data_IF_447004590097
#
_entry.id   IF_447004590097
#
_cell.length_a   1.000
_cell.length_b   1.000
_cell.length_c   1.000
_cell.angle_alpha   90.00
_cell.angle_beta   90.00
_cell.angle_gamma   90.00
#
_symmetry.space_group_name_H-M   'P 1'
#
loop_
_entity.id
_entity.type
_entity.pdbx_description
1 polymer ?
#
# COMPACT_ATOMS: atom_id res chain seq x y z
N UNK A 1 -7.23 1.34 21.54
CA UNK A 1 -6.17 1.08 22.03
C UNK A 1 -5.42 2.63 21.43
N UNK A 2 -5.52 3.60 21.96
CA UNK A 2 -4.44 4.92 21.70
C UNK A 2 -3.31 4.50 21.33
N UNK A 3 -2.77 4.25 19.82
CA UNK A 3 -1.07 4.46 19.29
C UNK A 3 -0.95 5.92 20.40
N UNK A 4 0.54 5.39 21.22
CA UNK A 4 1.48 6.07 21.65
C UNK A 4 2.25 6.66 20.97
N UNK A 5 2.14 6.75 19.83
CA UNK A 5 2.93 6.99 18.52
C UNK A 5 3.58 8.80 18.48
N UNK A 6 2.44 9.21 18.91
CA UNK A 6 2.50 11.11 19.11
C UNK A 6 3.63 11.56 20.46
N UNK A 7 3.42 10.74 21.35
CA UNK A 7 4.15 11.32 22.67
C UNK A 7 5.48 10.97 22.86
N UNK A 8 6.02 10.24 21.94
CA UNK A 8 7.10 10.23 21.95
C UNK A 8 8.35 11.62 22.09
N UNK A 9 7.68 12.50 21.53
CA UNK A 9 8.43 13.97 21.34
C UNK A 9 8.29 14.50 23.16
N UNK A 10 7.58 14.28 23.76
CA UNK A 10 7.50 14.61 25.24
C UNK A 10 8.46 13.95 25.67
N UNK A 11 9.62 12.65 25.33
CA UNK A 11 10.92 12.62 25.98
C UNK A 11 12.06 13.33 25.47
N UNK A 12 11.60 14.16 24.68
CA UNK A 12 12.92 15.22 24.11
C UNK A 12 13.06 16.21 24.99
N UNK A 13 12.05 16.91 25.93
CA UNK A 13 12.09 17.79 27.09
C UNK A 13 12.96 17.22 28.33
N UNK A 14 12.92 15.79 28.37
CA UNK A 14 13.16 14.66 29.78
C UNK A 14 14.68 14.65 29.40
N UNK A 15 15.46 14.33 28.09
CA UNK A 15 16.60 15.04 27.63
C UNK A 15 17.48 16.30 28.14
N UNK A 16 16.59 17.09 28.27
CA UNK A 16 17.32 18.28 28.63
C UNK A 16 17.09 18.03 30.07
N UNK A 17 16.61 17.61 30.97
CA UNK A 17 16.21 17.58 32.19
C UNK A 17 17.77 17.96 32.96
N UNK A 18 18.53 16.56 32.59
CA UNK A 18 20.33 16.43 33.29
C UNK A 18 21.01 17.89 32.99
N UNK A 19 20.81 18.30 31.73
CA UNK A 19 21.63 19.67 31.28
C UNK A 19 20.89 20.88 32.27
N UNK A 20 19.88 20.96 32.69
CA UNK A 20 19.41 22.08 33.07
C UNK A 20 19.32 21.86 34.83
N UNK A 21 19.57 20.58 35.12
CA UNK A 21 19.75 20.21 36.66
C UNK A 21 20.97 20.40 36.95
N UNK A 22 22.26 20.10 35.98
CA UNK A 22 23.69 20.09 35.91
C UNK A 22 23.89 21.42 35.88
N UNK A 23 23.32 22.66 35.03
CA UNK A 23 23.20 24.09 35.21
C UNK A 23 22.95 24.46 36.42
N UNK A 24 21.81 24.11 37.13
CA UNK A 24 21.29 24.97 38.41
C UNK A 24 22.08 24.51 39.42
N UNK A 25 23.28 23.28 40.03
CA UNK A 25 24.03 23.31 40.66
C UNK A 25 24.96 23.96 40.69
N UNK A 26 25.37 24.79 39.74
CA UNK A 26 27.09 25.18 39.66
C UNK A 26 26.37 27.18 39.66
N UNK A 27 25.27 27.61 39.47
CA UNK A 27 24.80 28.79 39.71
C UNK A 27 25.49 29.34 41.54
N UNK A 28 25.69 28.45 42.32
CA UNK A 28 26.52 28.48 43.34
C UNK A 28 27.64 29.05 43.02
N UNK A 29 27.98 30.22 42.89
CA UNK A 29 28.71 31.33 43.35
C UNK A 29 30.24 31.00 43.74
N UNK A 30 31.04 30.94 43.39
CA UNK A 30 32.50 30.99 43.80
C UNK A 30 32.79 32.80 44.07
N UNK A 31 32.74 32.85 45.35
CA UNK A 31 33.63 34.41 45.60
C UNK A 31 35.02 34.05 45.47
N UNK A 32 35.83 34.26 44.31
CA UNK A 32 36.84 34.43 44.25
C UNK A 32 37.30 35.97 44.59
N UNK A 33 38.49 36.36 45.68
CA UNK A 33 38.64 38.18 45.97
C UNK A 33 39.49 37.80 44.68
N UNK A 34 39.51 39.14 43.92
CA UNK A 34 40.37 40.01 43.19
C UNK A 34 41.31 40.24 43.43
N UNK A 35 42.75 39.76 42.69
CA UNK A 35 43.97 40.24 43.57
C UNK A 35 43.96 41.47 43.87
N UNK A 36 43.31 42.57 43.33
CA UNK A 36 43.59 44.26 44.24
C UNK A 36 42.81 44.10 45.34
N UNK A 37 41.39 43.47 45.88
CA UNK A 37 40.73 43.49 46.76
C UNK A 37 41.04 43.68 48.37
N UNK A 38 42.41 43.07 48.18
CA UNK A 38 43.10 42.82 49.22
C UNK A 38 43.43 44.03 50.35
N UNK A 39 43.48 45.40 49.38
CA UNK A 39 43.66 46.67 50.04
C UNK A 39 42.64 47.53 50.69
N UNK A 40 41.38 47.19 49.84
CA UNK A 40 39.99 48.21 50.54
C UNK A 40 39.32 47.79 51.82
N UNK A 41 39.36 48.12 52.62
CA UNK A 41 38.30 47.91 53.72
C UNK A 41 37.08 47.44 53.74
N UNK A 42 36.56 47.69 52.68
CA UNK A 42 34.95 48.02 52.11
C UNK A 42 34.52 47.30 50.99
N UNK A 43 35.59 46.31 50.03
CA UNK A 43 34.90 46.03 48.41
C UNK A 43 34.17 44.86 48.63
N UNK A 44 33.02 45.12 48.35
CA UNK A 44 32.14 43.93 48.37
C UNK A 44 32.52 42.75 47.36
N UNK A 45 32.22 41.69 47.66
CA UNK A 45 33.31 40.77 46.69
C UNK A 45 32.19 40.33 45.38
N UNK A 46 32.42 41.10 44.43
CA UNK A 46 32.10 40.68 42.70
C UNK A 46 31.84 39.38 42.50
N UNK A 47 31.04 38.62 42.64
CA UNK A 47 30.69 37.36 42.26
C UNK A 47 30.80 37.34 40.76
N UNK A 48 32.00 37.07 39.95
CA UNK A 48 32.58 36.83 39.10
C UNK A 48 31.90 35.43 38.40
N UNK A 49 30.71 35.76 37.63
CA UNK A 49 29.79 34.51 36.95
C UNK A 49 29.91 33.95 35.89
N UNK A 50 31.54 33.13 36.07
CA UNK A 50 31.85 32.53 34.74
C UNK A 50 31.34 31.15 34.65
N UNK A 51 30.83 31.09 33.29
CA UNK A 51 30.22 30.11 32.77
C UNK A 51 31.07 29.17 32.29
N UNK A 52 31.25 27.73 33.24
CA UNK A 52 32.41 26.71 32.91
C UNK A 52 31.67 25.98 33.17
N UNK A 53 31.95 24.42 31.86
CA UNK A 53 31.50 23.35 32.02
C UNK A 53 32.52 22.28 32.59
N UNK A 54 32.39 22.44 33.50
CA UNK A 54 33.60 21.64 34.04
C UNK A 54 33.55 20.29 34.49
N UNK A 55 32.24 19.72 34.07
CA UNK A 55 32.38 18.36 34.31
C UNK A 55 31.27 17.61 32.88
N UNK A 56 32.18 17.92 31.92
CA UNK A 56 31.27 17.04 30.12
C UNK A 56 31.21 15.65 30.39
N UNK A 57 32.50 14.95 31.24
CA UNK A 57 31.97 13.31 31.17
C UNK A 57 30.81 13.21 32.15
N UNK A 58 30.74 13.70 33.34
CA UNK A 58 29.39 12.94 34.18
C UNK A 58 28.52 13.61 33.46
N UNK A 59 27.98 15.01 32.70
CA UNK A 59 26.90 15.18 32.04
C UNK A 59 26.56 14.40 30.72
N UNK A 60 27.86 13.75 30.16
CA UNK A 60 27.71 12.71 29.22
C UNK A 60 26.99 11.55 29.55
N UNK A 61 27.33 10.97 30.41
CA UNK A 61 26.99 9.36 31.14
C UNK A 61 25.64 9.80 31.77
N UNK A 62 25.14 10.51 32.40
CA UNK A 62 23.76 11.02 32.60
C UNK A 62 23.04 11.17 31.59
N UNK A 63 23.54 11.99 30.09
CA UNK A 63 22.34 12.03 28.99
C UNK A 63 22.45 10.40 28.44
N UNK A 64 23.35 9.98 28.43
CA UNK A 64 23.48 8.49 28.02
C UNK A 64 22.90 7.47 28.97
N UNK A 65 22.32 7.59 30.54
CA UNK A 65 21.84 6.91 31.14
C UNK A 65 20.40 6.91 30.62
N UNK A 66 20.53 8.07 30.79
CA UNK A 66 18.52 8.44 30.17
C UNK A 66 18.33 8.58 28.55
N UNK A 67 19.41 8.32 27.91
CA UNK A 67 18.80 8.11 26.15
C UNK A 67 18.18 6.30 26.66
N UNK A 68 19.68 5.85 27.17
CA UNK A 68 19.27 4.41 27.38
C UNK A 68 17.91 3.89 28.44
N UNK A 69 17.45 4.75 29.45
CA UNK A 69 16.31 4.93 29.97
C UNK A 69 14.79 4.64 29.14
N UNK A 70 15.07 5.86 28.05
CA UNK A 70 14.13 5.48 26.90
C UNK A 70 14.03 4.93 26.26
N UNK A 71 15.35 4.01 25.61
CA UNK A 71 15.16 3.15 24.64
C UNK A 71 14.86 1.72 25.30
N UNK A 72 14.90 1.60 26.57
CA UNK A 72 14.74 0.47 27.37
C UNK A 72 12.87 0.12 27.79
N UNK A 73 12.44 1.90 28.32
CA UNK A 73 11.01 1.83 27.94
C UNK A 73 9.93 1.68 26.84
N UNK A 74 10.54 2.43 25.59
CA UNK A 74 10.16 2.52 23.96
C UNK A 74 10.44 0.50 23.87
N UNK A 75 11.07 -0.01 24.05
CA UNK A 75 11.29 -1.22 23.95
C UNK A 75 9.91 -2.70 24.62
N UNK A 76 9.77 -1.75 25.89
CA UNK A 76 9.05 -2.75 27.06
C UNK A 76 7.92 -2.71 26.69
N UNK A 77 7.23 -0.93 26.58
CA UNK A 77 6.08 -0.79 25.94
C UNK A 77 5.76 -0.82 24.56
N UNK A 78 6.05 -1.08 23.96
CA UNK A 78 5.82 -0.85 22.11
C UNK A 78 5.50 -2.30 22.09
N UNK A 79 3.73 -2.53 22.34
CA UNK A 79 3.23 -4.20 21.95
C UNK A 79 3.88 -4.54 20.62
N UNK A 80 4.66 -5.22 20.26
CA UNK A 80 5.23 -5.74 18.96
C UNK A 80 4.41 -7.00 18.97
N UNK A 81 3.84 -7.05 18.11
CA UNK A 81 2.87 -8.17 17.76
C UNK A 81 3.46 -9.66 17.63
N UNK A 82 2.90 -10.48 18.47
CA UNK A 82 3.93 -11.63 18.20
C UNK A 82 3.06 -12.69 16.97
N UNK A 83 3.07 -13.97 17.17
CA UNK A 83 2.26 -14.46 16.00
C UNK A 83 0.93 -14.25 16.11
N UNK A 84 0.79 -14.21 14.45
CA UNK A 84 -0.58 -13.17 14.32
C UNK A 84 -1.52 -14.23 13.39
N UNK A 85 -2.80 -14.54 13.12
CA UNK A 85 -3.39 -15.13 11.65
C UNK A 85 -4.32 -13.73 11.94
N UNK A 86 -4.50 -13.45 10.68
CA UNK A 86 -5.18 -12.65 9.73
C UNK A 86 -6.41 -13.50 8.67
N UNK A 87 -7.17 -13.43 9.55
CA UNK A 87 -8.84 -13.96 9.13
C UNK A 87 -9.63 -13.29 8.31
N UNK A 88 -10.15 -12.98 7.12
CA UNK A 88 -11.14 -13.30 6.48
C UNK A 88 -12.66 -13.20 7.17
N UNK A 89 -13.41 -11.85 7.64
CA UNK A 89 -14.73 -11.97 7.95
C UNK A 89 -15.35 -12.70 7.27
N UNK A 90 -15.42 -13.39 6.19
CA UNK A 90 -15.94 -14.15 5.35
C UNK A 90 -16.04 -15.59 5.33
N UNK A 91 -14.88 -15.95 5.99
CA UNK A 91 -14.06 -17.38 6.05
C UNK A 91 -15.18 -18.15 6.96
N UNK A 92 -15.61 -19.54 6.72
CA UNK A 92 -16.59 -20.61 7.37
C UNK A 92 -15.41 -20.90 8.29
N UNK A 93 -15.63 -20.37 10.04
CA UNK A 93 -15.31 -20.35 10.68
C UNK A 93 -14.77 -22.26 11.27
N UNK A 94 -15.58 -23.01 10.92
CA UNK A 94 -15.16 -24.20 11.80
C UNK A 94 -14.21 -24.62 10.95
N UNK A 95 -14.09 -24.10 9.17
CA UNK A 95 -12.80 -24.46 8.36
C UNK A 95 -11.64 -23.47 9.14
N UNK A 96 -11.72 -22.48 8.97
CA UNK A 96 -10.77 -21.59 9.54
C UNK A 96 -10.10 -21.79 10.79
N UNK A 97 -10.65 -22.14 12.07
CA UNK A 97 -9.73 -23.05 13.12
C UNK A 97 -9.25 -24.19 12.59
N UNK A 98 -9.73 -25.03 12.21
CA UNK A 98 -9.21 -26.18 11.14
C UNK A 98 -8.01 -25.63 10.73
N UNK A 99 -7.63 -25.15 10.05
CA UNK A 99 -6.28 -24.72 9.34
C UNK A 99 -5.58 -24.04 10.30
N UNK A 100 -5.84 -22.68 11.40
CA UNK A 100 -5.65 -22.66 12.63
C UNK A 100 -4.65 -22.91 12.80
N UNK A 101 -5.37 -24.26 13.59
CA UNK A 101 -5.36 -25.36 14.75
C UNK A 101 -3.99 -26.42 14.00
N UNK A 102 -4.14 -26.76 12.46
CA UNK A 102 -3.06 -27.28 11.74
C UNK A 102 -1.82 -26.34 11.17
N UNK A 103 -1.94 -25.25 11.21
CA UNK A 103 -1.02 -24.22 11.17
C UNK A 103 0.26 -24.48 12.85
N UNK A 104 -0.79 -25.05 13.74
CA UNK A 104 0.20 -24.29 15.32
C UNK A 104 -0.44 -23.29 16.04
N UNK A 105 -1.10 -22.16 15.58
CA UNK A 105 -1.31 -21.26 15.13
C UNK A 105 -2.67 -20.84 16.50
N UNK A 106 -3.07 -21.95 17.53
CA UNK A 106 -4.47 -21.70 18.26
C UNK A 106 -4.58 -20.52 18.85
N UNK A 107 -3.16 -20.27 19.90
CA UNK A 107 -3.02 -19.16 20.54
C UNK A 107 -2.68 -18.12 19.89
N UNK A 108 -2.25 -17.56 18.91
CA UNK A 108 -1.97 -16.60 18.09
C UNK A 108 -3.37 -15.35 17.68
N UNK A 109 -2.55 -14.17 17.92
CA UNK A 109 -3.84 -12.93 18.17
C UNK A 109 -4.18 -12.84 16.84
N UNK A 110 -5.60 -12.87 16.51
CA UNK A 110 -6.52 -12.91 15.38
C UNK A 110 -6.56 -11.33 15.11
N UNK A 111 -6.50 -11.10 13.57
CA UNK A 111 -7.09 -9.61 13.28
C UNK A 111 -7.77 -9.95 11.80
N UNK A 112 -8.64 -9.43 11.74
CA UNK A 112 -9.80 -9.15 10.63
C UNK A 112 -8.64 -8.63 9.09
N UNK A 113 -8.61 -9.57 8.45
CA UNK A 113 -8.34 -9.57 7.19
C UNK A 113 -8.49 -8.20 6.42
N UNK A 114 -7.22 -7.18 6.55
CA UNK A 114 -8.04 -5.93 5.96
C UNK A 114 -8.41 -6.27 3.38
N UNK A 115 -8.85 -5.23 2.87
CA UNK A 115 -8.54 -5.07 1.52
C UNK A 115 -7.45 -5.09 0.90
N UNK A 116 -6.74 -5.80 0.03
CA UNK A 116 -5.63 -5.92 -0.31
C UNK A 116 -4.51 -6.45 0.63
N UNK A 117 -4.97 -7.73 1.58
CA UNK A 117 -4.35 -8.12 2.53
C UNK A 117 -2.83 -8.75 2.16
N UNK A 118 -2.21 -8.84 1.48
CA UNK A 118 -0.50 -9.08 1.10
C UNK A 118 -0.26 -7.09 1.06
N UNK A 119 -0.81 -6.48 0.50
CA UNK A 119 0.01 -5.13 0.39
C UNK A 119 -0.15 -4.42 1.33
N UNK A 120 -1.36 -4.84 2.27
CA UNK A 120 -1.23 -4.03 3.65
C UNK A 120 -0.23 -4.67 4.65
N UNK A 121 0.03 -5.99 4.55
CA UNK A 121 0.89 -6.82 5.34
C UNK A 121 2.28 -6.00 4.85
N UNK A 122 2.78 -6.05 3.96
CA UNK A 122 4.20 -5.48 3.51
C UNK A 122 4.28 -3.85 4.06
N UNK A 123 3.41 -3.14 4.28
CA UNK A 123 3.38 -1.82 4.80
C UNK A 123 3.54 -1.72 6.47
N UNK A 124 3.12 -2.56 6.87
CA UNK A 124 2.90 -2.90 8.38
C UNK A 124 3.83 -3.93 8.80
N UNK A 125 4.73 -5.04 8.67
CA UNK A 125 5.79 -5.51 8.63
C UNK A 125 6.26 -5.39 10.05
N UNK A 126 6.27 -3.97 10.57
CA UNK A 126 7.21 -3.68 11.26
C UNK A 126 6.54 -3.36 12.64
N UNK A 127 4.95 -3.50 12.54
CA UNK A 127 4.44 -3.72 13.91
C UNK A 127 4.66 -5.34 14.57
N UNK A 128 5.16 -6.16 13.58
CA UNK A 128 5.54 -7.74 14.63
C UNK A 128 7.10 -7.84 14.83
N UNK A 129 7.12 -8.83 15.99
CA UNK A 129 8.78 -9.07 15.94
C UNK A 129 9.03 -9.98 14.97
N UNK A 130 10.63 -9.97 14.82
CA UNK A 130 11.86 -10.72 14.02
C UNK A 130 10.97 -11.81 14.08
N UNK A 131 11.07 -12.54 15.12
CA UNK A 131 10.22 -14.55 15.27
C UNK A 131 8.80 -14.11 14.95
N UNK A 132 8.02 -13.28 14.53
CA UNK A 132 6.59 -14.07 14.56
C UNK A 132 6.55 -14.56 13.17
N UNK A 133 5.47 -15.85 13.29
CA UNK A 133 4.56 -16.33 12.72
C UNK A 133 3.54 -15.94 12.23
N UNK A 134 2.97 -15.67 10.88
CA UNK A 134 2.19 -15.00 9.98
C UNK A 134 1.01 -16.06 9.64
N UNK A 135 -0.06 -16.07 9.85
CA UNK A 135 -1.08 -16.66 8.92
C UNK A 135 -2.35 -16.18 8.50
N UNK A 136 -2.08 -16.38 6.83
CA UNK A 136 -3.29 -15.80 6.35
C UNK A 136 -4.38 -16.54 6.01
N UNK A 137 -5.40 -16.56 6.44
CA UNK A 137 -7.04 -17.50 6.37
C UNK A 137 -7.72 -17.44 5.44
N UNK A 138 -7.86 -17.25 4.34
CA UNK A 138 -8.56 -16.37 3.14
C UNK A 138 -9.64 -17.46 2.36
N UNK A 139 -10.81 -16.83 1.92
CA UNK A 139 -11.02 -17.58 0.74
C UNK A 139 -10.36 -17.03 -0.67
N UNK A 140 -10.70 -17.67 -1.53
CA UNK A 140 -10.03 -17.87 -3.02
C UNK A 140 -10.55 -16.11 -3.80
N UNK A 141 -11.08 -15.74 -3.12
CA UNK A 141 -11.69 -13.87 -4.39
C UNK A 141 -11.23 -12.83 -3.37
N UNK A 142 -10.49 -13.13 -2.47
CA UNK A 142 -9.95 -12.16 -1.03
C UNK A 142 -8.60 -11.92 -1.30
N UNK A 143 -7.91 -12.89 -2.12
CA UNK A 143 -6.78 -13.13 -2.24
C UNK A 143 -6.25 -13.02 -3.62
N UNK A 144 -6.38 -12.06 -4.54
CA UNK A 144 -5.35 -12.12 -5.74
C UNK A 144 -4.05 -12.56 -5.65
N UNK A 145 -3.83 -13.53 -6.67
CA UNK A 145 -2.43 -13.83 -6.94
C UNK A 145 -1.66 -12.42 -7.65
N UNK A 146 -1.03 -11.73 -7.27
CA UNK A 146 0.21 -10.97 -7.82
C UNK A 146 0.64 -11.23 -8.55
N UNK A 147 0.94 -10.51 -9.54
CA UNK A 147 2.19 -10.54 -10.86
C UNK A 147 3.07 -10.90 -10.19
N UNK A 148 3.41 -10.46 -9.36
CA UNK A 148 4.87 -10.72 -8.58
C UNK A 148 4.14 -10.69 -7.22
N UNK A 149 4.95 -11.95 -6.76
CA UNK A 149 4.75 -12.57 -5.10
C UNK A 149 5.90 -11.46 -4.26
N UNK A 150 5.08 -10.48 -3.55
CA UNK A 150 5.55 -9.96 -2.30
C UNK A 150 6.80 -11.01 -1.42
N UNK A 151 7.83 -10.49 -1.64
CA UNK A 151 8.88 -10.67 -0.32
C UNK A 151 8.58 -10.21 1.02
N UNK A 152 8.32 -10.86 1.89
CA UNK A 152 8.11 -10.81 3.03
C UNK A 152 9.21 -11.33 3.94
N UNK A 153 9.72 -10.03 4.96
CA UNK A 153 10.81 -10.41 6.25
C UNK A 153 10.56 -11.15 7.41
N UNK A 154 9.17 -11.68 7.82
CA UNK A 154 8.55 -12.75 8.47
C UNK A 154 8.24 -14.03 7.64
N UNK A 155 8.06 -15.12 8.11
CA UNK A 155 7.39 -16.21 7.96
C UNK A 155 5.74 -16.63 7.93
N UNK A 156 5.52 -16.18 5.94
CA UNK A 156 3.55 -15.59 5.70
C UNK A 156 2.97 -17.37 5.52
N UNK A 157 2.53 -17.52 5.76
CA UNK A 157 1.86 -19.10 5.29
C UNK A 157 0.01 -18.38 4.99
N UNK A 158 -0.08 -18.88 3.53
CA UNK A 158 -1.35 -18.66 3.13
C UNK A 158 -2.41 -19.53 3.19
N UNK A 159 -3.18 -20.06 3.55
CA UNK A 159 -4.19 -20.98 3.55
C UNK A 159 -5.52 -19.91 3.03
N UNK A 160 -5.38 -20.66 1.81
CA UNK A 160 -7.18 -20.14 1.07
C UNK A 160 -7.72 -21.57 0.57
N UNK A 161 -9.26 -21.23 0.83
CA UNK A 161 -9.94 -21.69 0.55
C UNK A 161 -10.13 -22.00 -0.76
N UNK A 162 -10.10 -23.21 -1.75
CA UNK A 162 -10.57 -23.25 -3.39
C UNK A 162 -12.32 -22.67 -3.23
N UNK A 163 -12.42 -21.67 -4.46
CA UNK A 163 -14.21 -21.57 -4.60
C UNK A 163 -14.58 -23.26 -5.31
N UNK A 164 -15.45 -23.30 -4.07
CA UNK A 164 -16.66 -24.51 -4.48
C UNK A 164 -16.81 -23.71 -6.12
N UNK A 165 -17.09 -24.89 -7.07
CA UNK A 165 -17.46 -24.92 -8.40
C UNK A 165 -18.35 -23.68 -8.85
N UNK A 166 -18.30 -22.79 -9.79
CA UNK A 166 -18.28 -21.47 -10.12
C UNK A 166 -20.13 -21.66 -10.20
N UNK A 167 -20.57 -21.40 -9.02
CA UNK A 167 -22.13 -20.83 -8.62
C UNK A 167 -21.82 -19.87 -9.70
N UNK A 168 -22.47 -19.36 -10.48
CA UNK A 168 -22.89 -18.73 -11.39
C UNK A 168 -23.62 -17.40 -11.01
N UNK A 169 -22.31 -16.52 -10.68
CA UNK A 169 -22.39 -15.35 -9.53
C UNK A 169 -23.71 -14.79 -10.36
N UNK A 170 -24.82 -14.36 -10.03
CA UNK A 170 -25.81 -13.36 -10.48
C UNK A 170 -25.49 -11.99 -10.67
N UNK A 171 -24.35 -11.63 -11.55
CA UNK A 171 -23.43 -10.33 -11.86
C UNK A 171 -24.73 -9.31 -12.06
N UNK A 172 -24.77 -8.37 -11.28
CA UNK A 172 -25.50 -7.58 -11.70
C UNK A 172 -25.33 -6.80 -13.59
N UNK A 173 -26.10 -6.31 -14.27
CA UNK A 173 -26.01 -6.23 -15.53
C UNK A 173 -24.49 -5.39 -15.74
N UNK A 174 -23.49 -5.91 -16.44
CA UNK A 174 -22.10 -5.10 -16.92
C UNK A 174 -22.87 -3.98 -17.58
N UNK A 175 -22.58 -3.00 -17.48
CA UNK A 175 -23.30 -1.35 -18.01
C UNK A 175 -22.05 -1.08 -19.09
N UNK A 176 -22.33 -0.85 -20.27
CA UNK A 176 -21.30 -0.84 -21.37
C UNK A 176 -21.48 0.40 -21.70
N UNK A 177 -20.85 1.25 -22.37
CA UNK A 177 -21.26 2.73 -22.49
C UNK A 177 -20.48 2.75 -23.91
N UNK A 178 -21.43 3.22 -24.84
CA UNK A 178 -21.02 3.01 -25.99
C UNK A 178 -21.57 4.38 -26.61
N UNK A 179 -20.68 5.40 -27.61
CA UNK A 179 -20.83 6.50 -28.42
C UNK A 179 -21.22 6.01 -29.40
N UNK A 180 -22.32 6.41 -30.14
CA UNK A 180 -22.62 6.20 -32.48
C UNK A 180 -22.74 8.04 -32.59
N UNK A 181 -21.34 8.44 -32.59
CA UNK A 181 -21.34 9.53 -33.67
C UNK A 181 -21.00 9.69 -34.62
N UNK A 182 -22.54 10.51 -35.87
CA UNK A 182 -22.00 10.93 -36.94
C UNK A 182 -23.14 9.43 -37.88
N UNK A 183 -23.84 9.19 -36.97
CA UNK A 183 -24.95 8.01 -37.55
C UNK A 183 -26.09 8.68 -36.92
N UNK A 184 -26.96 9.43 -38.66
CA UNK A 184 -28.20 9.74 -38.58
C UNK A 184 -28.82 8.08 -39.35
N UNK A 185 -28.59 8.29 -40.70
CA UNK A 185 -29.29 6.88 -41.14
C UNK A 185 -28.90 5.32 -40.93
N UNK A 186 -27.66 5.48 -40.94
CA UNK A 186 -26.69 3.79 -40.43
C UNK A 186 -27.20 3.79 -39.01
N UNK A 187 -27.28 4.52 -38.45
CA UNK A 187 -27.38 4.59 -36.53
C UNK A 187 -28.33 3.66 -35.96
N UNK A 188 -29.68 3.62 -36.91
CA UNK A 188 -30.82 3.15 -36.36
C UNK A 188 -29.95 1.08 -36.32
N UNK A 189 -29.55 1.00 -37.48
CA UNK A 189 -28.71 -0.37 -37.85
C UNK A 189 -27.74 -0.75 -36.49
N UNK A 190 -26.82 0.29 -35.88
CA UNK A 190 -26.47 0.13 -34.51
C UNK A 190 -26.62 -0.14 -33.60
N UNK A 191 -28.02 0.48 -33.54
CA UNK A 191 -28.57 0.42 -32.04
C UNK A 191 -29.48 -0.74 -32.17
N UNK A 192 -29.74 -1.12 -33.26
CA UNK A 192 -30.55 -1.99 -33.31
C UNK A 192 -29.40 -3.07 -33.00
N UNK A 193 -28.14 -3.51 -33.51
CA UNK A 193 -27.36 -4.29 -33.24
C UNK A 193 -26.82 -4.16 -31.40
N UNK A 194 -26.98 -3.30 -30.68
CA UNK A 194 -26.14 -3.21 -29.60
C UNK A 194 -27.53 -3.99 -28.36
N UNK A 195 -29.05 -3.86 -29.04
CA UNK A 195 -30.06 -3.95 -28.40
C UNK A 195 -30.20 -5.31 -28.43
N UNK A 196 -29.54 -6.25 -29.81
CA UNK A 196 -29.36 -7.44 -29.60
C UNK A 196 -28.54 -8.21 -29.11
N UNK A 197 -27.67 -7.48 -28.36
CA UNK A 197 -26.36 -8.23 -28.26
C UNK A 197 -26.41 -7.81 -26.49
N UNK A 198 -27.66 -6.89 -26.14
CA UNK A 198 -27.83 -7.21 -24.58
C UNK A 198 -29.07 -7.97 -24.81
N UNK A 199 -29.87 -8.06 -25.04
CA UNK A 199 -30.90 -9.79 -25.20
C UNK A 199 -30.40 -10.85 -25.51
N UNK A 200 -28.71 -11.08 -26.34
CA UNK A 200 -28.57 -12.63 -26.29
C UNK A 200 -27.29 -12.65 -25.74
N UNK A 201 -27.57 -11.80 -24.23
CA UNK A 201 -26.34 -11.83 -23.23
C UNK A 201 -27.21 -11.99 -21.86
N UNK A 202 -28.57 -12.93 -22.29
CA UNK A 202 -29.85 -12.75 -21.13
C UNK A 202 -29.52 -11.55 -19.82
N UNK A 203 -29.20 -10.41 -20.34
CA UNK A 203 -29.37 -9.40 -19.82
C UNK A 203 -28.47 -9.37 -18.98
N UNK A 204 -27.26 -10.23 -18.84
CA UNK A 204 -25.97 -10.07 -18.47
C UNK A 204 -24.76 -8.61 -18.73
N UNK A 205 -25.17 -8.39 -20.05
CA UNK A 205 -24.45 -7.13 -20.15
C UNK A 205 -25.50 -5.96 -21.02
N UNK A 206 -25.46 -4.94 -20.76
CA UNK A 206 -26.65 -3.73 -21.23
C UNK A 206 -25.82 -2.70 -21.76
N UNK A 207 -25.87 -2.68 -23.06
CA UNK A 207 -25.22 -1.17 -23.65
C UNK A 207 -25.81 0.01 -23.77
N UNK A 208 -25.81 0.95 -23.00
CA UNK A 208 -26.21 2.40 -23.40
C UNK A 208 -25.72 3.25 -24.23
N UNK A 209 -26.18 3.30 -25.05
CA UNK A 209 -25.79 4.26 -26.34
C UNK A 209 -25.82 5.63 -26.06
N UNK A 210 -24.89 6.96 -26.21
CA UNK A 210 -24.57 7.83 -25.96
C UNK A 210 -24.33 8.79 -26.72
N UNK A 211 -24.41 10.36 -26.97
CA UNK A 211 -24.15 11.49 -28.08
C UNK A 211 -22.58 11.27 -27.94
N UNK A 212 -22.04 11.42 -26.90
CA UNK A 212 -20.62 12.35 -26.68
C UNK A 212 -20.49 11.35 -25.56
N UNK A 213 -18.82 10.87 -26.00
CA UNK A 213 -17.91 10.63 -24.97
C UNK A 213 -17.93 11.06 -23.57
N UNK A 214 -17.71 9.90 -22.40
CA UNK A 214 -17.88 10.04 -21.35
C UNK A 214 -16.51 9.18 -20.70
N UNK A 215 -15.96 9.34 -19.63
CA UNK A 215 -14.94 8.36 -18.97
C UNK A 215 -14.92 7.02 -18.53
N UNK A 216 -16.44 6.77 -18.82
CA UNK A 216 -17.37 5.29 -18.84
C UNK A 216 -17.18 4.85 -20.23
N UNK A 217 -16.99 5.49 -21.46
CA UNK A 217 -16.88 4.82 -22.48
C UNK A 217 -16.35 4.67 -23.01
N UNK A 218 -16.62 2.79 -23.59
CA UNK A 218 -15.97 1.91 -23.75
C UNK A 218 -15.54 1.61 -25.11
N UNK A 219 -16.46 2.10 -26.23
CA UNK A 219 -16.60 1.88 -27.33
C UNK A 219 -17.01 3.53 -28.46
N UNK A 220 -16.64 3.91 -29.19
CA UNK A 220 -16.75 4.55 -29.77
C UNK A 220 -17.27 4.67 -31.43
N UNK A 221 -18.43 4.58 -31.81
CA UNK A 221 -18.59 4.12 -33.48
C UNK A 221 -18.84 5.31 -33.94
N UNK A 222 -17.96 5.41 -35.02
CA UNK A 222 -17.79 7.08 -35.93
C UNK A 222 -17.79 6.72 -37.55
N UNK A 223 -18.89 7.01 -38.06
CA UNK A 223 -19.76 7.18 -39.12
C UNK A 223 -19.45 8.14 -40.05
N UNK A 224 -18.70 9.32 -39.54
CA UNK A 224 -18.76 10.53 -40.23
C UNK A 224 -17.54 10.21 -40.82
N UNK A 225 -17.44 10.80 -42.51
CA UNK A 225 -15.81 11.08 -42.66
C UNK A 225 -15.67 12.54 -42.17
N UNK A 226 -15.40 13.36 -41.65
CA UNK A 226 -15.32 14.13 -40.76
C UNK A 226 -14.16 14.16 -40.15
N UNK A 227 -13.29 14.50 -39.87
CA UNK A 227 -12.69 14.10 -38.68
C UNK A 227 -13.02 14.20 -36.91
N UNK A 228 -12.61 13.39 -36.34
CA UNK A 228 -13.03 13.46 -34.89
C UNK A 228 -12.93 14.42 -34.19
N UNK A 229 -13.33 15.29 -33.04
CA UNK A 229 -13.26 16.31 -32.10
C UNK A 229 -11.80 15.72 -31.60
N UNK A 230 -10.68 16.67 -31.44
CA UNK A 230 -9.36 16.09 -30.80
C UNK A 230 -10.01 15.96 -29.46
N UNK A 231 -10.45 15.99 -28.62
CA UNK A 231 -10.95 15.57 -27.07
C UNK A 231 -11.29 13.96 -27.06
N UNK A 232 -12.20 13.84 -27.90
CA UNK A 232 -12.86 12.69 -27.99
C UNK A 232 -11.56 11.17 -27.82
N UNK A 233 -11.53 10.56 -26.60
CA UNK A 233 -11.11 9.19 -26.11
C UNK A 233 -11.61 8.40 -25.61
N UNK A 234 -11.50 6.89 -26.39
CA UNK A 234 -12.05 5.59 -25.84
C UNK A 234 -11.18 4.61 -26.28
N UNK A 235 -10.90 3.39 -25.08
CA UNK A 235 -10.35 2.27 -25.52
C UNK A 235 -10.44 1.53 -26.91
N UNK A 236 -11.66 1.69 -27.75
CA UNK A 236 -12.26 1.11 -29.17
C UNK A 236 -12.62 2.14 -29.78
N UNK A 237 -12.31 1.68 -30.87
CA UNK A 237 -13.35 3.10 -32.10
C UNK A 237 -13.02 1.90 -32.95
N UNK A 238 -14.86 1.81 -33.36
CA UNK A 238 -15.04 1.37 -35.08
C UNK A 238 -15.48 2.29 -35.81
N UNK A 239 -14.69 2.67 -36.82
CA UNK A 239 -14.49 3.54 -37.88
C UNK A 239 -15.03 2.96 -39.07
N UNK A 240 -16.46 3.24 -40.02
CA UNK A 240 -17.38 3.16 -41.23
C UNK A 240 -16.61 3.77 -41.90
N UNK A 241 -16.24 5.11 -41.32
CA UNK A 241 -15.81 5.63 -43.04
C UNK A 241 -14.16 6.22 -42.40
N UNK A 242 -13.49 5.81 -43.00
CA UNK A 242 -11.89 5.77 -42.54
C UNK A 242 -10.99 6.91 -42.87
N UNK A 243 -11.66 7.87 -44.09
CA UNK A 243 -11.67 9.03 -44.33
C UNK A 243 -10.73 10.20 -43.43
N UNK A 244 -11.31 10.27 -42.33
CA UNK A 244 -11.22 11.41 -41.29
C UNK A 244 -10.23 11.09 -40.42
N UNK A 245 -8.91 9.40 -40.73
CA UNK A 245 -8.32 8.61 -39.97
C UNK A 245 -6.99 8.23 -40.75
N UNK A 246 -5.79 9.29 -40.78
CA UNK A 246 -4.92 9.38 -41.44
C UNK A 246 -3.65 7.95 -40.77
N UNK A 247 -4.07 7.93 -39.47
CA UNK A 247 -3.12 6.31 -38.70
C UNK A 247 -4.03 5.37 -39.31
N UNK A 248 -5.02 5.18 -39.94
CA UNK A 248 -5.73 3.77 -40.22
C UNK A 248 -4.76 3.61 -41.70
N UNK A 249 -3.75 4.72 -42.78
CA UNK A 249 -3.12 4.20 -44.28
C UNK A 249 -2.35 2.84 -43.81
N UNK A 250 -1.49 3.39 -42.39
CA UNK A 250 -0.50 1.67 -42.31
C UNK A 250 -1.55 1.15 -41.39
N UNK A 251 -2.57 0.20 -41.54
CA UNK A 251 -3.24 -0.12 -40.51
C UNK A 251 -2.93 -1.48 -40.32
N UNK A 252 -2.46 -2.70 -39.30
CA UNK A 252 -2.32 -3.61 -39.44
C UNK A 252 -4.12 -4.77 -40.07
N UNK A 253 -3.50 -5.67 -40.60
CA UNK A 253 -4.76 -6.47 -41.03
C UNK A 253 -4.76 -7.83 -40.35
N UNK A 254 -6.31 -7.91 -39.68
CA UNK A 254 -6.17 -8.92 -38.75
C UNK A 254 -7.53 -9.59 -39.24
N UNK A 255 -7.55 -11.11 -39.22
CA UNK A 255 -8.59 -12.10 -39.40
C UNK A 255 -9.38 -12.84 -39.03
N UNK A 256 -10.43 -12.87 -38.34
CA UNK A 256 -10.66 -12.96 -36.83
C UNK A 256 -12.42 -13.51 -37.36
N UNK A 257 -13.12 -14.73 -36.82
CA UNK A 257 -14.26 -15.01 -37.04
C UNK A 257 -14.72 -15.23 -38.52
N UNK A 258 -13.65 -15.09 -39.36
CA UNK A 258 -14.07 -14.76 -41.04
C UNK A 258 -14.26 -13.26 -41.58
N UNK A 259 -14.09 -12.18 -40.54
CA UNK A 259 -14.16 -11.13 -40.82
C UNK A 259 -12.79 -10.30 -40.84
N UNK A 260 -12.13 -9.46 -41.89
CA UNK A 260 -11.46 -9.19 -42.41
C UNK A 260 -11.46 -7.84 -41.09
N UNK A 261 -10.59 -7.59 -40.27
CA UNK A 261 -10.53 -6.11 -40.14
C UNK A 261 -9.09 -5.99 -39.84
N UNK A 262 -9.14 -4.10 -40.08
CA UNK A 262 -7.70 -3.19 -40.23
C UNK A 262 -7.67 -2.64 -38.98
N UNK A 263 -6.49 -2.53 -37.93
CA UNK A 263 -6.53 -1.73 -37.06
C UNK A 263 -5.38 -0.85 -36.85
N UNK A 264 -5.38 0.06 -36.32
CA UNK A 264 -4.39 1.28 -35.95
C UNK A 264 -4.35 1.58 -34.15
N UNK A 265 -3.09 1.42 -33.60
CA UNK A 265 -3.16 1.72 -32.57
C UNK A 265 -2.85 3.39 -32.60
N UNK A 266 -3.73 4.53 -31.85
CA UNK A 266 -3.30 5.92 -31.63
C UNK A 266 -3.35 6.13 -30.72
N UNK A 267 -3.42 7.80 -30.29
CA UNK A 267 -3.41 8.00 -28.74
C UNK A 267 -4.66 8.60 -28.70
N UNK A 268 -5.54 8.27 -29.35
CA UNK A 268 -7.09 7.92 -29.33
C UNK A 268 -7.49 6.76 -28.82
N UNK A 269 -6.90 5.51 -28.74
CA UNK A 269 -7.66 4.42 -28.41
C UNK A 269 -7.01 3.73 -29.56
N UNK A 270 -7.42 2.37 -29.69
CA UNK A 270 -6.91 1.70 -30.59
C UNK A 270 -8.11 1.51 -31.62
N UNK A 271 -7.99 2.18 -32.99
CA UNK A 271 -8.75 2.45 -34.39
C UNK A 271 -9.01 0.61 -34.92
N UNK A 272 -10.16 0.31 -34.89
CA UNK A 272 -10.54 -0.50 -36.02
C UNK A 272 -11.70 -0.21 -36.98
N UNK A 273 -11.70 -0.58 -38.45
CA UNK A 273 -12.05 0.01 -39.62
C UNK A 273 -12.57 -1.96 -40.23
N UNK A 274 -13.58 -2.05 -40.97
CA UNK A 274 -13.55 -3.50 -41.68
C UNK A 274 -14.57 -2.74 -42.84
N UNK A 275 -15.30 -3.37 -44.13
CA UNK A 275 -15.81 -3.69 -44.90
C UNK A 275 -17.01 -3.85 -44.52
N UNK A 276 -17.17 -5.38 -43.64
CA UNK A 276 -18.20 -5.72 -43.11
C UNK A 276 -18.77 -4.54 -42.14
N UNK A 277 -18.51 -3.36 -41.85
CA UNK A 277 -18.84 -2.26 -40.94
C UNK A 277 -19.82 -1.19 -41.96
N UNK A 278 -21.31 -1.14 -41.64
CA UNK A 278 -21.90 -1.81 -40.46
C UNK A 278 -22.24 -3.02 -41.01
N UNK A 279 -22.72 -3.54 -40.05
CA UNK A 279 -23.17 -5.35 -40.35
C UNK A 279 -24.67 -5.19 -41.11
N UNK A 280 -24.60 -5.97 -41.87
CA UNK A 280 -26.01 -5.87 -42.88
C UNK A 280 -27.00 -7.25 -42.49
N UNK A 281 -26.21 -8.34 -42.14
CA UNK A 281 -26.86 -9.83 -41.77
C UNK A 281 -26.56 -10.13 -40.52
N UNK A 282 -26.83 -10.56 -39.94
CA UNK A 282 -26.85 -11.15 -37.86
C UNK A 282 -25.50 -12.41 -38.02
N UNK A 283 -25.06 -12.83 -38.72
CA UNK A 283 -23.78 -13.71 -38.37
C UNK A 283 -22.81 -12.53 -39.02
N UNK A 284 -22.71 -11.75 -39.78
CA UNK A 284 -21.90 -10.64 -39.60
C UNK A 284 -22.08 -10.07 -38.28
N UNK A 285 -23.00 -9.77 -37.77
CA UNK A 285 -22.65 -8.57 -36.91
C UNK A 285 -22.49 -9.95 -36.03
N UNK A 286 -23.11 -10.99 -35.75
CA UNK A 286 -22.58 -11.94 -34.53
C UNK A 286 -20.95 -12.27 -34.56
N UNK A 287 -20.28 -12.11 -35.68
CA UNK A 287 -18.86 -12.27 -36.23
C UNK A 287 -18.23 -11.12 -35.58
N UNK A 288 -18.35 -9.89 -35.57
CA UNK A 288 -18.13 -8.79 -35.29
C UNK A 288 -18.35 -8.33 -33.95
N UNK A 289 -19.40 -8.95 -33.02
CA UNK A 289 -19.46 -9.48 -31.63
C UNK A 289 -18.13 -10.14 -31.55
N UNK A 290 -18.36 -11.18 -31.09
CA UNK A 290 -17.44 -12.18 -31.05
C UNK A 290 -16.02 -11.89 -31.01
N UNK A 291 -15.72 -11.06 -32.24
CA UNK A 291 -14.16 -10.52 -32.61
C UNK A 291 -14.14 -9.34 -31.39
N UNK A 292 -14.82 -8.56 -31.54
CA UNK A 292 -14.78 -7.19 -30.57
C UNK A 292 -14.61 -8.06 -28.96
N UNK A 293 -15.74 -9.45 -28.35
CA UNK A 293 -15.14 -9.28 -27.10
C UNK A 293 -14.03 -10.37 -26.67
N UNK A 294 -13.61 -10.81 -28.45
CA UNK A 294 -11.94 -11.51 -27.81
C UNK A 294 -10.95 -11.00 -28.01
N UNK A 295 -11.28 -9.29 -28.79
CA UNK A 295 -10.29 -8.44 -28.88
C UNK A 295 -10.57 -7.86 -27.48
N UNK A 296 -11.26 -7.24 -26.61
CA UNK A 296 -11.41 -6.83 -25.35
C UNK A 296 -10.65 -6.99 -24.29
N UNK A 297 -10.14 -6.26 -23.70
CA UNK A 297 -9.43 -6.64 -22.14
C UNK A 297 -10.10 -7.20 -21.85
N UNK A 298 -10.25 -8.68 -21.48
CA UNK A 298 -10.69 -9.64 -20.66
C UNK A 298 -9.89 -9.19 -19.53
N UNK A 299 -10.54 -8.32 -18.37
CA UNK A 299 -10.16 -8.56 -16.72
C UNK A 299 -9.76 -9.46 -16.49
N UNK A 300 -8.30 -9.91 -16.98
CA UNK A 300 -7.54 -11.35 -16.70
C UNK A 300 -8.10 -11.99 -14.94
N UNK A 301 -9.22 -13.41 -15.06
CA UNK A 301 -9.79 -13.29 -13.44
C UNK A 301 -8.83 -13.28 -12.46
N UNK A 302 -9.00 -12.72 -11.54
CA UNK A 302 -8.01 -12.59 -10.59
C UNK A 302 -8.03 -13.72 -10.10
N UNK A 303 -6.76 -14.68 -10.46
CA UNK A 303 -6.63 -15.99 -9.79
C UNK A 303 -6.38 -16.04 -8.75
N UNK A 304 -7.13 -16.99 -7.49
CA UNK A 304 -7.01 -17.08 -6.27
C UNK A 304 -5.50 -17.27 -6.35
N UNK A 305 -5.07 -16.96 -5.22
CA UNK A 305 -3.31 -17.27 -4.67
C UNK A 305 -3.82 -18.81 -3.90
N UNK A 306 -2.82 -19.68 -4.36
CA UNK A 306 -3.11 -21.08 -3.83
C UNK A 306 -2.56 -21.07 -2.42
N UNK A 307 -2.89 -22.07 -1.69
CA UNK A 307 -2.00 -22.27 -0.32
C UNK A 307 -0.47 -22.70 -0.54
N UNK A 308 0.22 -21.42 0.31
CA UNK A 308 1.39 -21.64 0.32
C UNK A 308 2.45 -20.57 1.03
N UNK A 309 3.21 -21.65 1.14
CA UNK A 309 4.24 -21.33 2.43
C UNK A 309 5.30 -19.99 1.64
N UNK A 310 5.45 -18.75 1.85
CA UNK A 310 6.02 -17.86 2.04
C UNK A 310 7.47 -17.69 3.05
N UNK A 311 8.71 -18.05 2.54
CA UNK A 311 9.44 -18.29 3.42
C UNK A 311 10.21 -16.45 3.49
N UNK A 312 10.41 -16.06 4.92
CA UNK A 312 11.09 -15.03 4.99
C UNK A 312 12.11 -14.93 4.04
N UNK A 313 12.41 -13.98 2.98
CA UNK A 313 13.24 -13.64 2.78
C UNK A 313 13.83 -12.18 3.12
N UNK A 314 15.37 -11.84 3.23
CA UNK A 314 15.98 -10.52 3.78
C UNK A 314 15.29 -9.39 2.94
N UNK A 315 14.21 -8.67 3.22
CA UNK A 315 14.02 -7.31 2.77
C UNK A 315 15.14 -6.56 2.76
N UNK A 316 15.03 -5.61 2.05
CA UNK A 316 16.34 -4.71 2.08
C UNK A 316 16.20 -4.00 3.37
N UNK A 317 15.42 -4.20 3.73
CA UNK A 317 14.77 -2.89 4.80
C UNK A 317 15.55 -3.41 5.96
N UNK A 318 16.80 -2.60 6.87
CA UNK A 318 17.79 -3.36 7.92
C UNK A 318 16.68 -4.09 8.82
N UNK A 319 16.66 -5.43 8.92
CA UNK A 319 16.16 -5.92 10.51
C UNK A 319 15.99 -5.53 11.63
N UNK A 320 15.49 -5.08 12.29
CA UNK A 320 15.55 -4.50 13.73
C UNK A 320 16.02 -5.90 14.50
N UNK A 321 17.28 -6.04 14.50
CA UNK A 321 17.59 -6.93 15.02
C UNK A 321 17.03 -7.60 16.78
N UNK A 322 16.41 -8.58 16.99
CA UNK A 322 16.45 -8.38 18.54
C UNK A 322 15.19 -7.16 18.85
N UNK A 323 14.06 -7.44 18.40
CA UNK A 323 13.47 -6.29 19.80
C UNK A 323 13.10 -7.68 21.04
N UNK A 324 14.09 -7.71 21.50
CA UNK A 324 14.51 -8.64 22.84
C UNK A 324 15.26 -7.56 23.52
N UNK A 325 14.50 -6.38 23.91
CA UNK A 325 15.49 -5.18 24.16
C UNK A 325 15.68 -4.91 25.61
N UNK A 326 14.92 -6.08 27.01
CA UNK A 326 14.85 -5.84 28.19
C UNK A 326 16.51 -6.08 28.82
N UNK A 327 17.08 -7.19 28.52
CA UNK A 327 17.96 -7.81 29.57
C UNK A 327 19.22 -6.84 29.34
N UNK A 328 19.75 -6.73 28.09
CA UNK A 328 20.82 -6.00 27.60
C UNK A 328 21.17 -4.79 27.97
N UNK A 329 20.06 -4.03 27.91
CA UNK A 329 19.77 -2.42 27.83
C UNK A 329 19.49 -2.19 30.00
N UNK A 330 19.10 -3.05 30.39
CA UNK A 330 19.54 -3.33 31.76
C UNK A 330 20.26 -3.50 32.24
N UNK A 331 21.37 -4.19 31.79
CA UNK A 331 22.98 -4.19 31.83
C UNK A 331 23.27 -3.28 31.52
N UNK A 332 22.84 -2.32 30.49
CA UNK A 332 23.82 -1.20 29.78
C UNK A 332 23.10 0.14 31.20
N UNK A 333 22.36 0.03 31.43
CA UNK A 333 21.67 0.95 32.43
C UNK A 333 22.42 0.73 33.92
N UNK A 334 22.60 -0.64 34.31
CA UNK A 334 22.98 -0.98 35.23
C UNK A 334 24.97 -0.15 35.59
N UNK A 335 25.11 -0.39 34.32
CA UNK A 335 26.87 0.06 34.26
C UNK A 335 26.87 1.46 34.02
N UNK A 336 26.26 1.98 33.55
CA UNK A 336 25.98 3.45 33.53
C UNK A 336 25.58 4.06 34.75
N UNK A 337 25.11 3.72 35.45
CA UNK A 337 24.35 4.44 37.13
C UNK A 337 25.89 3.80 37.87
N UNK A 338 26.64 2.56 37.90
CA UNK A 338 27.77 2.72 38.32
C UNK A 338 28.71 3.58 38.27
N UNK A 339 28.96 4.04 36.98
CA UNK A 339 30.21 4.55 36.09
C UNK A 339 30.08 6.38 36.88
N UNK A 340 28.28 6.48 37.20
CA UNK A 340 27.63 7.68 37.47
C UNK A 340 28.07 8.12 38.78
N UNK A 341 27.96 6.83 39.53
CA UNK A 341 28.31 6.43 41.50
C UNK A 341 30.10 7.20 41.09
N UNK A 342 30.68 6.01 40.40
CA UNK A 342 32.01 6.12 40.43
C UNK A 342 32.66 7.49 40.16
N UNK A 343 31.89 8.16 39.06
CA UNK A 343 32.51 9.55 38.58
C UNK A 343 31.85 10.52 39.66
N UNK A 344 30.82 10.29 40.80
CA UNK A 344 30.54 11.24 41.22
C UNK A 344 31.08 11.04 42.97
N UNK A 345 31.70 10.17 43.18
CA UNK A 345 32.28 9.85 44.17
C UNK A 345 33.93 10.25 44.12
N UNK A 346 34.68 9.93 43.08
CA UNK A 346 35.58 10.55 42.49
C UNK A 346 35.80 12.10 42.80
N UNK A 347 34.81 12.55 42.28
CA UNK A 347 34.76 13.78 42.07
C UNK A 347 34.61 14.66 43.96
N UNK A 348 33.73 14.14 44.53
CA UNK A 348 33.48 14.15 46.26
C UNK A 348 35.01 14.31 46.76
N UNK A 349 36.14 13.22 46.56
CA UNK A 349 37.32 12.95 47.29
C UNK A 349 38.10 14.42 46.30
#
# INVERSE_FOLDING_TARGET
>A
MLSSYPLWWLALPVLLLPVWWHRQKRQRLKAEPLATARFLPSAAPEQLRVWQWRDRLLLLVRCLMLVALIAWLAATIFPWRGDTVLLDAGADKAWAEQQIAAAGMGPAQRIELPSNGLQWLRQHERDWRPSARLLIVARADQVAMPARVPQFSHQVELRTKPPSAPAAATASPTEHHIVLAGAQEQGAAWRSLFAAFSRAGDGANRYTPAAEPDAKTELIVWESAAAPPANWRAPHWWIAAPTGFPELANASTLNINGVTLKYADSPRGRLWTSDAMPPRDADTARALYEAWQQLGPAPAPAYPMPSQALSAARSALPAITDAKPAAWLALALLALFLLERILTHARRN
#
